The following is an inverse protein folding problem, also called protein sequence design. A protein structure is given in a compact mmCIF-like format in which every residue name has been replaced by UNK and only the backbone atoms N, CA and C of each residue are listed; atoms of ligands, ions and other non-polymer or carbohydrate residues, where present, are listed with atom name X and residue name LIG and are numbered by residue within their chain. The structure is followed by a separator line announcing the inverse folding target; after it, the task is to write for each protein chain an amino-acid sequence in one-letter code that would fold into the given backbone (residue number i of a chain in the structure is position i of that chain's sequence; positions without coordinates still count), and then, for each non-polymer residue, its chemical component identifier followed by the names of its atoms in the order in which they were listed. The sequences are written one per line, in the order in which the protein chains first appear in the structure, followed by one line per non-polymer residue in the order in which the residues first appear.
data_IF_688157762585
#
_entry.id   IF_688157762585
#
_cell.length_a   1.000
_cell.length_b   1.000
_cell.length_c   1.000
_cell.angle_alpha   90.00
_cell.angle_beta   90.00
_cell.angle_gamma   90.00
#
_symmetry.space_group_name_H-M   'P 1'
#
loop_
_entity.id
_entity.type
_entity.pdbx_description
1 polymer ?
#
# COMPACT_ATOMS: atom_id res chain seq x y z
N UNK A 1 -0.90 11.37 15.63
CA UNK A 1 -0.42 10.59 14.55
C UNK A 1 -0.14 11.60 13.22
N UNK A 2 0.64 11.51 12.38
CA UNK A 2 0.42 12.54 11.57
C UNK A 2 -0.20 11.07 10.17
N UNK A 3 -1.16 11.46 9.10
CA UNK A 3 -1.67 11.15 8.61
C UNK A 3 -0.51 10.52 7.26
N UNK A 4 -0.41 9.32 6.73
CA UNK A 4 0.32 8.76 5.93
C UNK A 4 0.79 9.67 4.79
N UNK A 5 1.64 10.35 4.36
CA UNK A 5 1.57 11.27 3.44
C UNK A 5 1.67 10.33 1.73
N UNK A 6 1.88 8.84 2.11
CA UNK A 6 2.06 8.38 1.34
C UNK A 6 0.91 7.56 0.86
N UNK A 7 -0.50 7.79 1.34
CA UNK A 7 -1.38 6.76 1.37
C UNK A 7 -1.96 7.89 2.03
N UNK A 8 -2.66 9.38 0.92
CA UNK A 8 -3.34 10.21 2.58
C UNK A 8 -4.93 9.94 2.23
N UNK A 9 -5.16 9.16 0.85
CA UNK A 9 -6.50 8.73 0.73
C UNK A 9 -7.59 7.38 1.50
N UNK A 10 -6.57 6.73 1.44
CA UNK A 10 -6.90 5.40 2.01
C UNK A 10 -5.98 4.87 3.05
N UNK A 11 -6.41 4.08 4.48
CA UNK A 11 -5.89 4.07 5.38
C UNK A 11 -4.90 2.83 5.52
N UNK A 12 -3.69 3.60 5.20
CA UNK A 12 -2.64 2.67 5.00
C UNK A 12 -2.74 1.89 3.42
N UNK A 13 -3.70 1.83 2.68
CA UNK A 13 -3.49 0.75 1.34
C UNK A 13 -2.41 0.76 0.44
N UNK A 14 -1.88 0.36 -0.35
CA UNK A 14 -1.44 0.31 -1.36
C UNK A 14 -1.86 0.88 -2.21
N UNK A 15 -1.91 1.77 -2.79
CA UNK A 15 -1.81 2.75 -4.18
C UNK A 15 -2.65 2.12 -5.57
N UNK A 16 -1.05 1.47 -5.19
CA UNK A 16 -1.25 0.68 -6.96
C UNK A 16 -2.01 -0.26 -6.99
N UNK A 17 -2.15 -1.12 -6.20
CA UNK A 17 -2.85 -2.89 -5.76
C UNK A 17 -4.59 -2.24 -5.36
N UNK A 18 -4.56 -1.23 -5.02
CA UNK A 18 -5.70 -0.62 -3.89
C UNK A 18 -5.62 -2.09 -3.00
N UNK A 19 -4.92 -1.94 -1.74
CA UNK A 19 -4.81 -3.21 -0.85
C UNK A 19 -4.92 -4.69 -1.01
N UNK A 20 -4.87 -4.57 -2.45
CA UNK A 20 -5.51 -6.19 -2.92
C UNK A 20 -3.81 -6.69 -2.84
N UNK A 21 -2.74 -6.45 -2.71
CA UNK A 21 -1.79 -7.16 -2.99
C UNK A 21 -1.35 -7.74 -4.61
N UNK A 22 -2.21 -7.90 -5.53
CA UNK A 22 -1.71 -8.15 -6.44
C UNK A 22 -2.14 -7.10 -7.46
N UNK A 23 -1.50 -6.89 -8.78
CA UNK A 23 -1.66 -5.99 -10.03
C UNK A 23 -2.55 -7.15 -11.07
N UNK A 24 -3.33 -7.02 -11.88
CA UNK A 24 -3.56 -7.70 -13.01
C UNK A 24 -2.45 -7.27 -13.84
N UNK A 25 -1.48 -8.29 -13.96
CA UNK A 25 -0.50 -8.64 -15.15
C UNK A 25 -0.80 -9.99 -15.85
N UNK A 26 0.08 -9.79 -17.47
CA UNK A 26 -0.21 -11.19 -18.41
C UNK A 26 1.44 -12.01 -18.11
N UNK A 27 1.06 -13.51 -18.30
CA UNK A 27 -0.41 -13.99 -17.99
C UNK A 27 -1.04 -14.15 -16.84
N UNK A 28 -0.79 -14.12 -15.67
CA UNK A 28 -1.11 -14.25 -14.27
C UNK A 28 -1.20 -13.18 -13.52
N UNK A 29 -2.15 -12.86 -12.53
CA UNK A 29 -1.79 -11.48 -11.56
C UNK A 29 -0.28 -11.67 -10.71
N UNK A 30 0.13 -10.58 -10.82
CA UNK A 30 1.12 -10.56 -10.31
C UNK A 30 1.43 -10.29 -9.16
N UNK A 31 2.29 -10.42 -7.88
CA UNK A 31 2.56 -9.41 -6.95
C UNK A 31 2.54 -7.63 -7.06
N UNK A 32 2.35 -6.91 -6.12
CA UNK A 32 2.11 -5.72 -6.48
C UNK A 32 3.70 -5.33 -5.82
N UNK A 33 4.73 -4.63 -7.08
CA UNK A 33 5.70 -4.56 -6.88
C UNK A 33 6.27 -3.42 -5.93
N UNK A 34 5.08 -2.93 -5.74
CA UNK A 34 5.23 -1.47 -4.95
C UNK A 34 5.13 -1.67 -4.01
N UNK A 35 4.57 -2.53 -3.46
CA UNK A 35 4.36 -3.11 -1.32
C UNK A 35 4.87 -4.74 -1.63
N UNK A 36 5.20 -5.06 -2.80
CA UNK A 36 5.66 -6.87 -2.80
C UNK A 36 4.67 -7.70 -2.14
N UNK A 37 3.74 -7.21 -2.73
CA UNK A 37 2.23 -8.52 -2.29
C UNK A 37 1.67 -8.61 -1.63
N UNK A 38 2.27 -6.84 0.14
CA UNK A 38 1.29 -7.01 1.17
C UNK A 38 0.02 -6.54 1.04
N UNK A 39 0.07 -5.58 0.19
CA UNK A 39 -1.09 -5.18 0.08
C UNK A 39 -1.56 -3.60 0.79
N UNK A 40 -0.39 -3.33 1.67
CA UNK A 40 -0.53 -1.99 1.90
C UNK A 40 0.94 -1.40 2.21
N UNK A 41 0.76 -0.02 2.20
CA UNK A 41 1.68 0.86 2.14
C UNK A 41 2.48 1.04 2.70
N UNK A 42 3.91 0.29 2.47
CA UNK A 42 5.20 0.29 3.43
C UNK A 42 5.04 1.42 3.94
N UNK A 43 5.22 2.67 3.51
CA UNK A 43 5.56 3.59 4.18
C UNK A 43 4.68 4.32 5.53
N UNK A 44 3.37 3.53 6.42
CA UNK A 44 2.88 3.36 7.33
C UNK A 44 2.81 1.84 7.81
N UNK A 45 3.26 1.01 7.03
CA UNK A 45 2.91 -0.48 7.31
C UNK A 45 1.28 -1.15 7.47
N UNK A 46 0.63 -0.20 6.43
CA UNK A 46 -0.77 -0.18 6.55
C UNK A 46 -1.78 0.36 7.57
N UNK A 47 -1.11 1.25 8.69
CA UNK A 47 -1.83 1.83 9.71
C UNK A 47 -2.65 2.86 9.09
N UNK A 48 -1.89 3.48 7.54
CA UNK A 48 -2.23 4.15 7.35
C UNK A 48 -2.11 5.74 7.87
N UNK A 49 -1.36 5.84 9.14
CA UNK A 49 -0.70 7.16 9.50
C UNK A 49 0.80 6.40 10.23
N UNK A 50 1.79 7.58 9.90
CA UNK A 50 2.85 7.71 10.54
C UNK A 50 3.18 7.88 11.92
N UNK A 51 4.04 7.27 12.49
CA UNK A 51 4.01 7.63 14.20
C UNK A 51 5.09 9.05 13.80
N UNK A 52 4.54 10.40 14.29
CA UNK A 52 5.24 11.45 13.88
C UNK A 52 6.16 11.79 15.16
N UNK A 53 7.63 11.93 14.87
CA UNK A 53 8.43 12.84 16.04
C UNK A 53 7.99 14.15 15.77
#
# INVERSE_FOLDING_TARGET
MARCKSCPDKKGECRKCKGTGKVDGFPFPRDCDKCGGDGVCSSCNGDGYTFGW
#
